data_IF_285135782935
#
_entry.id   IF_285135782935
#
_cell.length_a   1.000
_cell.length_b   1.000
_cell.length_c   1.000
_cell.angle_alpha   90.00
_cell.angle_beta   90.00
_cell.angle_gamma   90.00
#
_symmetry.space_group_name_H-M   'P 1'
#
loop_
_entity.id
_entity.type
_entity.pdbx_description
1 polymer ?
#
# COMPACT_ATOMS: atom_id res chain seq x y z
N UNK A 1 -7.56 -7.92 -6.46
CA UNK A 1 -7.11 -8.61 -5.62
C UNK A 1 -7.58 -9.89 -6.00
N UNK A 2 -6.78 -10.92 -6.12
CA UNK A 2 -7.45 -12.67 -6.10
C UNK A 2 -6.91 -13.14 -5.09
N UNK A 3 -7.92 -14.14 -4.35
CA UNK A 3 -7.92 -15.11 -3.43
C UNK A 3 -7.41 -16.09 -3.48
N UNK A 4 -6.38 -16.98 -2.88
CA UNK A 4 -6.70 -18.02 -3.48
C UNK A 4 -7.00 -19.04 -2.23
N UNK A 5 -8.14 -20.08 -2.28
CA UNK A 5 -8.55 -20.67 -1.95
C UNK A 5 -7.27 -22.12 -0.89
N UNK A 6 -6.64 -22.16 -1.56
CA UNK A 6 -5.68 -22.92 -0.91
C UNK A 6 -4.61 -22.48 0.66
N UNK A 7 -4.59 -21.21 0.28
CA UNK A 7 -3.18 -20.78 1.02
C UNK A 7 -4.16 -19.18 1.57
N UNK A 8 -4.22 -18.87 2.91
CA UNK A 8 -4.78 -17.68 3.41
C UNK A 8 -4.06 -16.70 3.50
N UNK A 9 -2.99 -17.00 3.74
CA UNK A 9 -1.70 -16.03 3.46
C UNK A 9 -2.24 -14.58 2.92
N UNK A 10 -1.90 -13.21 3.06
CA UNK A 10 -2.32 -12.28 2.36
C UNK A 10 -1.86 -12.44 0.67
N UNK A 11 -3.08 -11.74 -0.20
CA UNK A 11 -2.54 -12.03 -1.61
C UNK A 11 -1.54 -11.07 -1.71
N UNK A 12 -0.67 -10.94 -2.72
CA UNK A 12 0.35 -9.75 -3.19
C UNK A 12 -0.55 -8.96 -3.93
N UNK A 13 0.11 -7.56 -3.77
CA UNK A 13 -0.41 -6.72 -4.54
C UNK A 13 0.18 -6.46 -5.51
N UNK A 14 -0.35 -6.14 -6.73
CA UNK A 14 0.39 -5.93 -7.99
C UNK A 14 0.90 -4.62 -8.10
N UNK A 15 1.88 -4.30 -8.02
CA UNK A 15 2.84 -3.51 -8.12
C UNK A 15 2.67 -2.23 -8.76
N UNK A 16 2.09 -2.68 -9.87
CA UNK A 16 1.80 -1.46 -11.47
C UNK A 16 0.57 -1.17 -10.97
N UNK A 17 -0.12 -1.98 -10.20
CA UNK A 17 -1.96 -1.57 -10.49
C UNK A 17 -1.83 -0.87 -9.14
N UNK A 18 -0.97 -0.83 -7.72
CA UNK A 18 -0.77 -0.23 -6.54
C UNK A 18 -0.13 1.30 -7.14
N UNK A 19 0.94 1.14 -7.64
CA UNK A 19 1.33 2.63 -8.09
C UNK A 19 0.33 3.88 -8.99
N UNK A 20 -0.62 2.78 -10.21
CA UNK A 20 -1.14 3.35 -10.74
C UNK A 20 -2.67 3.93 -9.97
N UNK A 21 -3.00 2.96 -9.28
CA UNK A 21 -4.30 3.58 -8.37
C UNK A 21 -3.73 4.25 -6.98
N UNK A 22 -2.55 4.71 -6.82
CA UNK A 22 -2.50 5.56 -5.82
C UNK A 22 -1.48 7.11 -6.58
N UNK A 23 -1.07 6.94 -6.97
CA UNK A 23 -0.14 7.48 -7.88
C UNK A 23 -0.36 8.19 -8.88
N UNK A 24 -1.54 8.00 -9.58
CA UNK A 24 -1.97 7.90 -11.65
C UNK A 24 -1.06 7.63 -12.20
N UNK A 25 -1.31 8.61 -13.32
CA UNK A 25 -0.10 8.24 -14.81
C UNK A 25 0.75 9.21 -14.38
N UNK A 26 2.01 8.67 -14.43
CA UNK A 26 3.42 9.06 -15.15
C UNK A 26 3.20 10.13 -15.97
N UNK A 27 4.03 11.47 -15.37
CA UNK A 27 4.19 12.55 -16.10
C UNK A 27 5.24 12.36 -17.38
N UNK A 28 4.97 13.07 -18.69
CA UNK A 28 5.84 13.00 -19.71
C UNK A 28 6.81 14.10 -19.33
N UNK A 29 8.28 13.23 -19.37
CA UNK A 29 9.49 13.98 -18.94
C UNK A 29 10.07 14.22 -20.56
N UNK A 30 10.56 15.81 -20.47
CA UNK A 30 11.44 15.99 -21.25
C UNK A 30 12.34 15.43 -21.84
N UNK A 31 12.78 15.43 -23.33
CA UNK A 31 13.52 14.47 -24.01
C UNK A 31 15.12 14.31 -22.97
N UNK A 32 15.55 15.72 -22.50
CA UNK A 32 16.74 15.69 -22.46
C UNK A 32 16.86 14.82 -20.08
N UNK A 33 16.17 15.12 -19.98
CA UNK A 33 15.27 14.47 -18.48
C UNK A 33 14.92 12.60 -18.47
N UNK A 34 14.44 12.71 -19.89
CA UNK A 34 14.32 11.23 -20.52
C UNK A 34 15.78 10.25 -20.22
N UNK A 35 16.41 10.82 -21.16
CA UNK A 35 18.11 10.15 -21.95
C UNK A 35 18.75 9.88 -20.46
N UNK A 36 18.74 10.77 -19.39
CA UNK A 36 19.80 10.64 -18.28
C UNK A 36 19.29 9.72 -17.10
N UNK A 37 17.37 9.94 -16.81
CA UNK A 37 17.24 8.83 -15.79
C UNK A 37 16.60 7.35 -16.56
N UNK A 38 17.19 7.36 -17.76
CA UNK A 38 17.10 5.78 -18.03
C UNK A 38 18.35 5.12 -18.06
N UNK A 39 19.03 5.87 -17.67
CA UNK A 39 20.60 5.22 -17.32
C UNK A 39 21.25 5.58 -16.32
N UNK A 40 20.58 6.69 -15.67
CA UNK A 40 21.37 6.59 -13.62
C UNK A 40 19.76 7.25 -13.24
N UNK A 41 20.61 7.10 -12.01
CA UNK A 41 19.70 7.26 -10.88
C UNK A 41 18.69 8.55 -10.65
N UNK A 42 17.68 8.28 -10.12
CA UNK A 42 17.35 9.83 -10.12
C UNK A 42 17.41 10.89 -9.40
N UNK A 43 18.67 10.57 -7.56
CA UNK A 43 19.08 10.85 -6.74
C UNK A 43 20.64 11.86 -7.78
N UNK A 44 21.15 10.88 -8.55
CA UNK A 44 22.37 11.52 -9.59
C UNK A 44 22.06 12.84 -10.54
N UNK A 45 20.58 12.83 -10.54
CA UNK A 45 19.74 13.91 -11.55
C UNK A 45 19.25 15.00 -10.61
N UNK A 46 19.27 15.08 -9.17
CA UNK A 46 18.36 15.63 -8.43
C UNK A 46 18.22 17.14 -8.69
N UNK A 47 19.24 17.96 -9.13
CA UNK A 47 19.40 19.28 -9.45
C UNK A 47 18.41 19.23 -10.66
N UNK A 48 18.47 18.63 -12.06
CA UNK A 48 18.05 19.25 -12.98
C UNK A 48 15.80 18.65 -13.19
N UNK A 49 15.57 17.96 -11.92
CA UNK A 49 14.25 17.42 -11.92
C UNK A 49 14.23 18.32 -11.05
N UNK A 50 14.44 18.80 -10.13
CA UNK A 50 14.15 20.42 -8.68
C UNK A 50 13.63 21.25 -9.60
N UNK A 51 14.86 21.80 -11.13
CA UNK A 51 14.66 23.09 -12.17
C UNK A 51 13.22 22.32 -12.97
N UNK A 52 13.32 21.57 -13.16
CA UNK A 52 12.09 20.76 -14.14
C UNK A 52 10.24 21.17 -13.36
N UNK A 53 10.49 20.71 -11.99
CA UNK A 53 9.43 21.03 -11.45
C UNK A 53 9.33 22.44 -11.10
N UNK A 54 10.19 23.19 -10.67
CA UNK A 54 9.89 24.57 -10.37
C UNK A 54 9.29 24.93 -11.51
N UNK A 55 9.92 24.51 -12.54
CA UNK A 55 9.24 25.27 -14.22
C UNK A 55 8.00 24.58 -14.09
N UNK A 56 7.12 23.62 -14.03
CA UNK A 56 6.29 23.13 -13.90
C UNK A 56 5.21 24.06 -13.37
N UNK A 57 5.52 24.06 -11.69
CA UNK A 57 4.71 24.54 -11.03
C UNK A 57 4.73 26.14 -10.32
N UNK A 58 5.94 26.61 -10.95
CA UNK A 58 6.36 27.99 -10.25
C UNK A 58 6.82 28.22 -8.81
N UNK A 59 7.03 26.73 -8.40
CA UNK A 59 7.36 26.45 -6.92
C UNK A 59 8.37 26.24 -6.35
N UNK A 60 8.91 26.65 -5.43
CA UNK A 60 10.57 25.82 -5.19
C UNK A 60 10.69 24.45 -4.66
N UNK A 61 11.17 23.35 -4.88
CA UNK A 61 11.30 22.64 -4.20
C UNK A 61 12.38 21.60 -3.90
N UNK A 62 12.44 21.12 -2.63
CA UNK A 62 13.34 20.21 -2.03
C UNK A 62 13.26 18.45 -1.96
N UNK A 63 14.44 17.52 -2.33
CA UNK A 63 14.11 16.57 -1.90
C UNK A 63 14.23 16.25 -0.41
N UNK A 64 12.67 15.70 0.03
CA UNK A 64 12.40 15.37 1.65
C UNK A 64 12.18 14.08 1.98
N UNK A 65 12.65 13.06 0.91
CA UNK A 65 13.03 11.56 1.34
C UNK A 65 12.94 10.87 0.61
N UNK A 66 13.69 9.75 0.35
CA UNK A 66 13.69 8.35 0.28
C UNK A 66 13.80 7.26 0.87
N UNK A 67 13.05 6.29 0.36
CA UNK A 67 13.25 5.24 0.83
C UNK A 67 13.12 3.95 -0.29
N UNK A 68 13.19 2.45 -0.02
CA UNK A 68 13.05 1.36 -0.59
C UNK A 68 11.69 0.39 -0.12
N UNK A 69 11.15 -0.30 -0.71
CA UNK A 69 10.31 -1.14 -0.05
C UNK A 69 11.00 -1.98 0.00
N UNK A 70 11.97 -2.79 -0.13
CA UNK A 70 12.87 -3.98 0.50
C UNK A 70 13.20 -4.26 1.67
N UNK A 71 13.42 -2.76 2.33
CA UNK A 71 14.13 -2.85 4.07
C UNK A 71 12.42 -2.61 4.41
N UNK A 72 11.83 -2.96 4.23
CA UNK A 72 10.33 -3.04 5.01
C UNK A 72 9.17 -4.32 4.66
N UNK A 73 9.13 -4.82 5.51
CA UNK A 73 7.54 -5.84 4.66
C UNK A 73 6.42 -5.45 4.19
N UNK A 74 6.73 -6.08 3.36
CA UNK A 74 5.17 -5.27 2.26
C UNK A 74 4.60 -6.81 1.11
N UNK A 75 3.53 -6.26 0.90
CA UNK A 75 2.60 -7.29 -0.01
C UNK A 75 2.75 -7.07 -1.32
N UNK A 76 3.94 -6.10 -1.99
CA UNK A 76 3.65 -5.83 -3.14
C UNK A 76 4.69 -7.16 -4.39
N UNK A 77 4.32 -6.86 -5.32
CA UNK A 77 4.62 -7.98 -6.30
C UNK A 77 5.92 -8.31 -7.07
N UNK A 78 6.77 -6.51 -6.85
CA UNK A 78 7.99 -5.76 -7.01
C UNK A 78 7.97 -5.08 -6.06
N UNK A 79 9.69 -4.69 -5.96
CA UNK A 79 9.87 -4.24 -4.91
C UNK A 79 10.29 -2.77 -5.96
N UNK A 80 10.13 -1.43 -5.36
CA UNK A 80 11.12 -0.73 -5.44
C UNK A 80 12.02 0.95 -4.96
N UNK A 81 12.67 1.81 -5.63
CA UNK A 81 12.80 2.65 -4.52
C UNK A 81 11.78 3.97 -4.75
N UNK A 82 11.83 4.70 -3.86
CA UNK A 82 11.05 6.34 -4.01
C UNK A 82 12.22 7.45 -3.60
N UNK A 83 11.84 8.67 -4.32
CA UNK A 83 11.96 10.02 -3.95
C UNK A 83 11.23 10.80 -4.19
N UNK A 84 10.80 11.57 -2.67
CA UNK A 84 9.42 12.70 -2.34
C UNK A 84 9.46 14.44 -2.49
N UNK A 85 9.72 14.94 -3.63
CA UNK A 85 10.35 16.17 -3.84
C UNK A 85 8.67 17.26 -3.20
N UNK A 86 9.05 17.75 -2.09
CA UNK A 86 7.39 18.63 -1.67
C UNK A 86 8.35 19.96 -1.58
N UNK A 87 7.24 21.17 -1.49
CA UNK A 87 7.02 22.35 -1.73
C UNK A 87 8.68 22.51 -0.55
N UNK A 88 9.14 23.63 -0.56
CA UNK A 88 10.04 24.29 0.42
C UNK A 88 9.25 25.02 1.57
N UNK A 89 9.82 24.67 2.26
CA UNK A 89 8.97 25.10 3.20
C UNK A 89 7.46 25.01 4.07
N UNK A 90 7.50 23.66 3.32
CA UNK A 90 5.66 22.03 3.81
C UNK A 90 6.27 21.78 5.57
N UNK A 91 5.33 22.16 6.17
CA UNK A 91 5.83 21.57 7.29
C UNK A 91 5.79 20.28 7.65
N UNK A 92 4.92 19.70 6.80
CA UNK A 92 5.39 17.81 6.62
C UNK A 92 4.72 17.53 5.38
N UNK A 93 5.96 17.24 4.81
CA UNK A 93 5.71 16.66 3.30
C UNK A 93 4.59 15.52 2.85
N UNK A 94 3.98 14.29 3.68
CA UNK A 94 2.89 13.80 3.92
C UNK A 94 1.56 14.45 3.36
N UNK A 95 1.33 15.40 4.42
CA UNK A 95 -0.13 16.22 3.92
C UNK A 95 0.81 17.74 3.11
N UNK A 96 1.54 17.60 2.65
CA UNK A 96 1.80 19.06 1.99
C UNK A 96 0.99 18.84 0.51
N UNK A 97 0.67 19.53 0.11
CA UNK A 97 -0.13 20.22 -1.30
C UNK A 97 0.89 20.07 -2.64
N UNK A 98 0.59 19.07 -3.69
CA UNK A 98 1.64 19.23 -4.98
C UNK A 98 3.01 18.89 -4.87
N UNK A 99 2.97 17.71 -4.56
CA UNK A 99 4.19 16.62 -4.13
C UNK A 99 4.48 15.89 -5.44
N UNK A 100 5.64 15.43 -5.51
CA UNK A 100 6.18 14.93 -6.76
C UNK A 100 7.08 13.72 -6.37
N UNK A 101 6.49 12.52 -6.33
CA UNK A 101 6.93 11.07 -6.54
C UNK A 101 7.86 10.63 -7.99
N UNK A 102 9.30 10.35 -7.27
CA UNK A 102 10.04 9.67 -8.30
C UNK A 102 9.99 8.28 -7.68
N UNK A 103 10.06 7.12 -8.89
CA UNK A 103 9.26 5.83 -8.32
C UNK A 103 10.93 5.13 -9.34
N UNK A 104 11.72 4.38 -9.39
CA UNK A 104 12.46 3.19 -10.05
C UNK A 104 12.05 2.11 -9.84
N UNK A 105 11.63 1.27 -10.00
CA UNK A 105 11.08 -0.16 -10.09
C UNK A 105 11.95 -1.22 -10.65
N UNK A 106 12.15 -2.63 -9.25
CA UNK A 106 12.88 -3.47 -9.59
C UNK A 106 12.54 -4.12 -10.77
N UNK A 107 13.64 -4.82 -11.64
CA UNK A 107 13.39 -5.60 -12.85
C UNK A 107 13.75 -6.78 -12.41
N UNK A 108 13.69 -6.98 -11.17
CA UNK A 108 14.22 -8.41 -10.92
C UNK A 108 15.41 -8.97 -10.72
N UNK A 109 15.86 -9.95 -10.05
CA UNK A 109 17.21 -10.04 -9.47
C UNK A 109 17.71 -9.54 -7.87
N UNK A 110 18.71 -8.95 -8.11
CA UNK A 110 19.45 -8.49 -6.76
C UNK A 110 19.17 -7.68 -6.47
N UNK A 111 18.34 -7.08 -5.21
CA UNK A 111 17.21 -6.09 -4.57
C UNK A 111 18.41 -4.92 -4.72
N UNK A 112 19.60 -5.08 -4.33
CA UNK A 112 20.48 -3.69 -4.59
C UNK A 112 20.95 -3.37 -5.90
N UNK A 113 20.71 -3.82 -6.85
CA UNK A 113 20.39 -3.20 -8.38
C UNK A 113 19.30 -3.04 -9.45
N UNK A 114 19.77 -2.85 -10.73
CA UNK A 114 18.73 -3.85 -11.63
C UNK A 114 17.47 -2.85 -11.59
N UNK A 115 17.62 -1.67 -11.17
CA UNK A 115 15.95 -0.58 -10.89
C UNK A 115 15.96 -0.15 -12.56
N UNK A 116 14.26 0.25 -12.96
CA UNK A 116 14.47 0.46 -14.49
C UNK A 116 14.56 2.04 -14.18
N UNK A 117 14.47 2.80 -15.18
CA UNK A 117 14.21 4.10 -15.39
C UNK A 117 13.13 4.68 -14.80
N UNK A 118 13.63 5.97 -14.23
CA UNK A 118 12.79 6.51 -13.08
C UNK A 118 11.70 6.97 -13.52
N UNK A 119 10.40 6.69 -13.17
CA UNK A 119 9.25 7.51 -13.60
C UNK A 119 8.71 8.45 -12.41
N UNK A 120 8.11 9.77 -13.29
CA UNK A 120 7.70 10.92 -12.24
C UNK A 120 6.10 11.17 -12.06
N UNK A 121 5.65 11.05 -10.90
CA UNK A 121 3.80 11.32 -10.76
C UNK A 121 4.10 12.77 -9.88
N UNK A 122 2.76 13.16 -10.02
CA UNK A 122 2.82 14.62 -9.75
C UNK A 122 1.30 13.78 -8.90
N UNK A 123 1.28 13.82 -7.00
CA UNK A 123 0.11 14.12 -6.22
C UNK A 123 -0.13 15.16 -5.91
N UNK A 124 -1.45 15.25 -5.36
CA UNK A 124 -1.95 16.42 -4.43
C UNK A 124 -1.30 16.21 -2.96
N UNK A 125 -1.94 14.86 -2.17
CA UNK A 125 -1.53 14.74 -1.15
C UNK A 125 -0.67 13.22 -1.24
N UNK A 126 0.29 12.72 -0.68
CA UNK A 126 1.28 11.13 0.15
C UNK A 126 -0.08 10.76 0.92
N UNK A 127 -0.51 11.48 1.87
CA UNK A 127 -1.42 10.31 3.07
C UNK A 127 -2.65 10.66 2.57
N UNK A 128 -3.25 10.90 1.63
CA UNK A 128 -4.57 10.29 1.37
C UNK A 128 -4.49 9.99 0.08
N UNK A 129 -3.37 9.08 -0.44
CA UNK A 129 -3.06 8.71 -2.13
C UNK A 129 -3.33 7.27 -1.54
N UNK A 130 -2.90 7.06 -0.45
CA UNK A 130 -2.90 5.14 -0.40
C UNK A 130 -1.29 5.11 -0.80
N UNK A 131 -0.19 5.45 -1.49
CA UNK A 131 1.13 5.06 -1.90
C UNK A 131 1.92 4.52 -0.90
N UNK A 132 1.23 4.90 0.37
CA UNK A 132 2.67 4.06 1.71
C UNK A 132 2.05 2.59 2.16
N UNK A 133 0.82 2.60 1.70
CA UNK A 133 -0.32 1.39 1.99
C UNK A 133 0.24 0.55 1.49
N UNK A 134 1.32 -0.61 1.92
CA UNK A 134 2.41 -1.74 1.07
C UNK A 134 1.94 -3.02 1.71
N UNK A 135 0.64 -2.82 2.51
CA UNK A 135 0.29 -4.08 2.88
C UNK A 135 -0.99 -4.49 2.97
N UNK A 136 -1.80 -5.78 2.79
CA UNK A 136 -3.03 -5.99 2.67
C UNK A 136 -3.37 -6.17 4.03
N UNK A 137 -4.61 -5.43 4.55
CA UNK A 137 -5.18 -5.93 5.56
C UNK A 137 -6.14 -7.38 5.59
N UNK A 138 -6.77 -7.28 6.93
CA UNK A 138 -8.20 -8.39 6.80
C UNK A 138 -9.47 -7.58 7.77
N UNK A 139 -10.41 -8.17 7.01
CA UNK A 139 -11.60 -7.35 7.43
C UNK A 139 -12.47 -8.53 8.06
N UNK A 140 -12.83 -9.17 9.03
CA UNK A 140 -13.72 -10.04 9.36
C UNK A 140 -15.25 -9.26 9.61
N UNK A 141 -16.40 -9.78 9.27
CA UNK A 141 -17.91 -10.02 9.20
C UNK A 141 -18.84 -10.93 10.09
N UNK A 142 -20.06 -11.20 10.57
CA UNK A 142 -20.78 -12.23 11.10
C UNK A 142 -20.61 -13.07 9.51
N UNK A 143 -20.41 -14.51 9.81
CA UNK A 143 -21.11 -14.89 8.54
C UNK A 143 -22.74 -15.01 8.28
N UNK A 144 -24.01 -14.99 9.36
CA UNK A 144 -25.36 -15.18 9.48
C UNK A 144 -25.28 -13.54 8.72
N UNK A 145 -25.08 -12.74 7.31
CA UNK A 145 -25.72 -11.93 6.74
C UNK A 145 -27.20 -12.13 6.59
N UNK A 146 -27.98 -12.96 6.80
CA UNK A 146 -29.31 -12.73 7.07
C UNK A 146 -30.02 -13.35 8.46
N UNK A 147 -28.94 -12.68 9.70
CA UNK A 147 -29.65 -12.55 10.93
C UNK A 147 -30.34 -11.89 11.61
N UNK A 148 -31.44 -11.71 12.09
CA UNK A 148 -32.44 -10.44 12.53
C UNK A 148 -31.21 -9.34 13.28
N UNK A 149 -30.05 -10.02 13.79
CA UNK A 149 -28.95 -9.43 14.67
C UNK A 149 -27.51 -8.89 13.82
N UNK A 150 -27.96 -9.37 12.67
CA UNK A 150 -26.42 -9.01 11.83
C UNK A 150 -26.06 -7.71 11.69
N UNK A 151 -26.79 -6.52 12.06
CA UNK A 151 -25.88 -5.33 12.63
C UNK A 151 -26.00 -5.33 13.71
N UNK A 152 -26.37 -5.70 14.72
CA UNK A 152 -25.35 -5.67 16.47
C UNK A 152 -24.07 -6.41 16.32
N UNK A 153 -24.55 -8.11 15.20
CA UNK A 153 -22.80 -8.56 15.58
C UNK A 153 -21.87 -7.94 14.44
N UNK A 154 -22.59 -7.08 13.86
CA UNK A 154 -21.19 -6.24 13.05
C UNK A 154 -20.99 -5.04 13.87
N UNK A 155 -21.46 -4.81 14.78
CA UNK A 155 -21.17 -3.10 15.74
C UNK A 155 -20.40 -4.27 17.46
N UNK A 156 -20.37 -5.52 17.16
CA UNK A 156 -19.98 -5.92 18.10
C UNK A 156 -18.52 -5.34 18.88
N UNK A 157 -18.05 -5.28 19.87
CA UNK A 157 -16.66 -4.45 20.75
C UNK A 157 -15.63 -4.91 20.28
N UNK A 158 -15.73 -6.71 20.59
CA UNK A 158 -14.52 -7.53 20.12
C UNK A 158 -14.47 -7.65 18.95
N UNK A 159 -15.45 -7.62 18.03
CA UNK A 159 -15.55 -7.65 16.42
C UNK A 159 -14.33 -6.76 16.21
N UNK A 160 -14.53 -5.46 16.41
CA UNK A 160 -14.52 -3.89 16.04
C UNK A 160 -13.01 -3.57 16.48
N UNK A 161 -12.82 -4.20 17.37
CA UNK A 161 -11.71 -4.39 18.18
C UNK A 161 -10.43 -5.39 17.84
N UNK A 162 -11.13 -5.95 16.78
CA UNK A 162 -10.00 -7.40 15.88
C UNK A 162 -9.93 -6.68 14.47
N UNK A 163 -11.25 -6.35 13.72
CA UNK A 163 -10.76 -4.97 12.81
C UNK A 163 -9.88 -4.18 12.48
N UNK A 164 -9.85 -3.71 13.89
CA UNK A 164 -8.47 -2.03 13.98
C UNK A 164 -7.49 -2.71 14.04
N UNK A 165 -6.87 -4.13 14.85
CA UNK A 165 -5.63 -4.59 14.77
C UNK A 165 -5.66 -5.08 13.48
N UNK A 166 -6.43 -5.87 12.34
CA UNK A 166 -5.65 -6.52 11.41
C UNK A 166 -5.75 -5.46 9.97
N UNK A 167 -6.55 -4.54 10.41
CA UNK A 167 -6.60 -3.10 9.61
C UNK A 167 -5.18 -2.84 8.86
N UNK A 168 -5.33 -2.38 7.60
CA UNK A 168 -3.99 -1.42 7.08
C UNK A 168 -3.91 -0.43 7.92
N UNK A 169 -2.85 0.21 8.42
CA UNK A 169 -2.26 1.35 8.97
C UNK A 169 -2.36 1.35 10.64
N UNK A 170 -2.43 0.47 10.97
CA UNK A 170 -2.68 -0.11 12.73
C UNK A 170 -1.40 -0.52 12.92
N UNK A 171 -1.17 -1.94 11.70
CA UNK A 171 -0.27 -3.05 12.30
C UNK A 171 0.66 -2.80 11.12
N UNK A 172 2.37 -3.11 11.05
CA UNK A 172 2.81 -3.66 9.96
C UNK A 172 2.97 -5.13 9.49
N UNK A 173 2.23 -5.79 10.46
CA UNK A 173 2.07 -7.30 10.13
C UNK A 173 0.34 -7.86 9.95
N UNK A 174 -0.32 -7.35 9.57
CA UNK A 174 -1.94 -7.42 9.79
C UNK A 174 -2.36 -9.02 9.53
N UNK A 175 -1.68 -10.06 8.36
CA UNK A 175 -1.71 -11.43 8.86
C UNK A 175 -1.09 -11.92 10.47
N UNK A 176 -0.39 -11.61 10.72
CA UNK A 176 0.11 -12.24 11.72
C UNK A 176 -0.81 -11.62 12.86
N UNK A 177 -1.40 -10.31 13.04
CA UNK A 177 -2.41 -10.14 14.09
C UNK A 177 -3.72 -10.77 13.85
N UNK A 178 -4.06 -11.36 12.37
CA UNK A 178 -5.11 -12.11 12.70
C UNK A 178 -4.66 -13.59 13.03
N UNK A 179 -3.86 -14.41 12.33
CA UNK A 179 -3.12 -15.73 13.58
C UNK A 179 -2.94 -15.76 15.00
N UNK A 180 -2.46 -14.41 15.58
CA UNK A 180 -2.87 -14.05 16.83
C UNK A 180 -4.19 -14.10 17.65
N UNK A 181 -5.16 -13.45 16.63
CA UNK A 181 -6.86 -13.56 17.31
C UNK A 181 -7.25 -15.02 16.69
N UNK A 182 -6.58 -15.96 15.89
CA UNK A 182 -7.37 -16.86 15.95
C UNK A 182 -7.63 -17.88 16.97
N UNK A 183 -8.90 -18.43 17.31
CA UNK A 183 -9.07 -19.40 18.73
C UNK A 183 -8.52 -20.81 18.32
N UNK A 184 -8.15 -20.78 19.63
CA UNK A 184 -6.78 -22.00 19.60
C UNK A 184 -5.88 -21.92 18.08
N UNK A 185 -5.23 -21.05 17.44
CA UNK A 185 -4.36 -21.37 16.73
C UNK A 185 -4.97 -22.02 15.36
N UNK A 186 -6.56 -22.09 15.84
CA UNK A 186 -6.81 -23.08 14.28
C UNK A 186 -6.81 -21.95 12.77
N UNK A 187 -6.20 -22.10 11.87
CA UNK A 187 -5.98 -21.48 10.34
C UNK A 187 -7.71 -21.53 9.87
N UNK A 188 -8.11 -20.46 9.37
CA UNK A 188 -9.23 -19.84 8.44
C UNK A 188 -9.09 -20.87 7.41
N UNK A 189 -10.44 -21.23 7.12
CA UNK A 189 -10.75 -22.52 6.39
C UNK A 189 -11.35 -21.76 4.78
N UNK A 190 -10.92 -21.92 3.65
CA UNK A 190 -12.08 -21.90 2.75
C UNK A 190 -13.48 -22.39 2.77
N UNK A 191 -14.29 -21.13 2.52
CA UNK A 191 -16.03 -21.55 2.10
C UNK A 191 -15.79 -21.83 1.03
N UNK A 192 -16.13 -22.55 -0.26
CA UNK A 192 -16.90 -22.65 -1.31
C UNK A 192 -18.38 -22.35 -1.28
N UNK A 193 -19.12 -22.60 -0.37
CA UNK A 193 -20.71 -21.58 -0.63
C UNK A 193 -20.76 -19.88 -0.23
N UNK A 194 -20.24 -19.78 0.88
CA UNK A 194 -19.62 -18.59 0.94
C UNK A 194 -18.44 -17.36 -0.04
N UNK A 195 -17.58 -17.75 -0.87
CA UNK A 195 -16.18 -17.64 -1.62
C UNK A 195 -15.60 -16.76 -0.78
N UNK A 196 -15.06 -17.32 0.21
CA UNK A 196 -14.38 -16.24 1.45
C UNK A 196 -13.45 -17.37 2.32
N UNK A 197 -12.90 -16.66 3.34
CA UNK A 197 -12.42 -17.57 4.53
C UNK A 197 -13.29 -17.42 5.60
N UNK A 198 -13.14 -18.38 6.29
CA UNK A 198 -13.99 -18.73 7.79
C UNK A 198 -13.28 -18.73 8.63
N UNK A 199 -13.46 -18.22 10.24
CA UNK A 199 -12.47 -17.91 10.80
C UNK A 199 -13.21 -17.96 12.51
N UNK A 200 -12.67 -18.23 13.85
CA UNK A 200 -13.23 -18.39 14.86
C UNK A 200 -12.20 -17.53 15.50
N UNK A 201 -12.09 -15.63 15.53
CA UNK A 201 -11.58 -14.69 16.56
C UNK A 201 -11.37 -15.48 17.96
N UNK A 202 -10.74 -15.68 19.02
CA UNK A 202 -10.74 -15.85 19.76
C UNK A 202 -11.90 -15.31 21.11
N UNK A 203 -12.10 -13.98 20.85
CA UNK A 203 -12.78 -12.96 21.81
C UNK A 203 -13.91 -12.96 21.65
N UNK A 204 -14.03 -13.13 19.86
CA UNK A 204 -15.47 -13.31 19.23
C UNK A 204 -16.85 -14.33 19.51
N UNK A 205 -17.93 -14.05 19.70
CA UNK A 205 -18.58 -15.03 20.31
C UNK A 205 -19.52 -16.06 19.25
N UNK A 206 -18.89 -14.98 18.02
CA UNK A 206 -19.87 -16.24 16.55
C UNK A 206 -18.30 -16.29 15.62
N UNK A 207 -18.71 -17.11 14.62
CA UNK A 207 -17.98 -17.19 13.67
C UNK A 207 -18.15 -16.27 12.59
N UNK A 208 -16.85 -16.16 11.75
CA UNK A 208 -16.93 -14.88 10.99
C UNK A 208 -16.16 -15.52 9.64
N UNK A 209 -16.35 -14.19 8.50
CA UNK A 209 -16.00 -14.35 7.71
C UNK A 209 -14.92 -13.46 7.59
N UNK A 210 -13.52 -13.59 6.82
CA UNK A 210 -12.34 -12.75 6.73
C UNK A 210 -12.45 -12.61 5.41
N UNK A 211 -12.03 -11.85 5.19
CA UNK A 211 -11.83 -11.20 3.54
C UNK A 211 -10.30 -10.22 3.93
N UNK A 212 -9.53 -10.65 2.53
CA UNK A 212 -8.33 -9.44 2.36
C UNK A 212 -9.06 -8.39 1.99
N UNK A 213 -8.33 -7.10 2.61
CA UNK A 213 -8.80 -5.86 2.08
C UNK A 213 -7.28 -5.32 1.32
N UNK A 214 -7.47 -4.95 0.25
CA UNK A 214 -6.61 -3.65 -0.33
C UNK A 214 -6.24 -2.50 0.19
N UNK A 215 -5.22 -1.94 0.25
CA UNK A 215 -4.84 -0.41 0.06
C UNK A 215 -6.23 0.29 0.31
N UNK A 216 -6.51 1.94 0.74
CA UNK A 216 -7.41 2.56 0.38
C UNK A 216 -6.66 3.66 -0.53
N UNK A 217 -7.35 3.54 -1.96
CA UNK A 217 -7.01 4.33 -2.88
C UNK A 217 -7.80 5.80 -3.32
N UNK A 218 -7.45 7.15 -2.76
CA UNK A 218 -8.74 8.42 -2.58
C UNK A 218 -8.79 8.29 -4.01
#
# INVERSE_FOLDING_TARGET
MAVDPLWWDCPQLDTAEHLSASLGDPLELPEHLEEVLINGWATDHESALLRWFARLTHITYEHVHRDNTYNSDNDLSSNFVFSVFAPVDCADWLWAPDVFVVVESHLGGDVRGNYGAARVYRVDSIAESGFLDWVCGWFATPINSDSPNFLADCDHPELTAANDRMAHGWSAYPTSELRNLLWGGCEPVWSMRLNCYVARLADVPFAVRVEPVAPYYG
#
